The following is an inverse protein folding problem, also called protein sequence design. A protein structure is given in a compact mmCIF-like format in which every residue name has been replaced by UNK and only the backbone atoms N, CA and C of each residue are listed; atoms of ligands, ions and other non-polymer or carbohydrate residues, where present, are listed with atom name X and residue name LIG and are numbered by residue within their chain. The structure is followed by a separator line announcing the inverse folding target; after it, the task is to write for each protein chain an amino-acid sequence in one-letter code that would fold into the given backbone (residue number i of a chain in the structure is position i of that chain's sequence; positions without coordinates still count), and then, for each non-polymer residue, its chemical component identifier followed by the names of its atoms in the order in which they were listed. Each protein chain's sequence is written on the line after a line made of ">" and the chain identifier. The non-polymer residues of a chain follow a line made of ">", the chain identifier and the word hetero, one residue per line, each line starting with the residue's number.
data_IF_897162254519
#
_entry.id   IF_897162254519
#
_cell.length_a   1.000
_cell.length_b   1.000
_cell.length_c   1.000
_cell.angle_alpha   90.00
_cell.angle_beta   90.00
_cell.angle_gamma   90.00
#
_symmetry.space_group_name_H-M   'P 1'
#
loop_
_entity.id
_entity.type
_entity.pdbx_description
1 polymer ?
#
# COMPACT_ATOMS: atom_id res chain seq x y z
N UNK A 1 -19.22 -28.49 -0.91
CA UNK A 1 -17.50 -29.37 -1.19
C UNK A 1 -16.80 -27.92 -1.96
N UNK A 2 -16.41 -27.17 -1.06
CA UNK A 2 -15.38 -25.92 -1.35
C UNK A 2 -14.04 -26.09 -1.28
N UNK A 3 -13.09 -25.05 -2.46
CA UNK A 3 -11.70 -25.73 -2.33
C UNK A 3 -11.20 -24.91 -1.24
N UNK A 4 -10.41 -25.81 -0.67
CA UNK A 4 -9.82 -25.00 1.16
C UNK A 4 -8.42 -25.17 0.66
N UNK A 5 -7.65 -24.27 0.11
CA UNK A 5 -6.49 -24.35 -0.20
C UNK A 5 -5.63 -24.51 1.64
N UNK A 6 -4.95 -25.89 1.30
CA UNK A 6 -4.43 -25.79 2.54
C UNK A 6 -2.94 -25.63 2.21
N UNK A 7 -2.02 -24.79 2.59
CA UNK A 7 -0.93 -24.72 3.11
C UNK A 7 -0.55 -24.88 4.35
N UNK A 8 -0.20 -26.12 4.97
CA UNK A 8 0.11 -26.73 6.51
C UNK A 8 1.87 -26.17 6.62
N UNK A 9 1.93 -25.65 7.80
CA UNK A 9 3.07 -26.00 8.47
C UNK A 9 2.16 -25.85 10.05
N UNK A 10 2.25 -27.12 10.70
CA UNK A 10 1.80 -27.44 12.17
C UNK A 10 3.01 -27.25 13.11
N UNK A 11 2.87 -26.90 14.11
CA UNK A 11 3.40 -26.88 15.19
C UNK A 11 3.30 -28.14 16.01
N UNK A 12 4.70 -28.50 16.63
CA UNK A 12 4.84 -29.86 17.13
C UNK A 12 3.86 -30.50 17.73
N UNK A 13 3.48 -31.66 17.70
CA UNK A 13 2.93 -33.09 18.10
C UNK A 13 1.43 -32.30 18.68
N UNK A 14 0.80 -33.12 17.78
CA UNK A 14 -0.26 -34.69 18.24
C UNK A 14 -0.08 -35.65 16.55
N UNK A 15 0.28 -36.75 16.89
CA UNK A 15 0.36 -38.20 15.61
C UNK A 15 0.00 -38.16 14.63
N UNK A 16 -0.18 -38.60 13.86
CA UNK A 16 -0.35 -39.49 12.52
C UNK A 16 0.28 -39.31 11.45
N UNK A 17 0.40 -40.52 10.71
CA UNK A 17 1.71 -41.31 9.87
C UNK A 17 1.55 -41.09 7.90
N UNK A 18 2.49 -40.84 7.76
CA UNK A 18 3.07 -41.04 6.43
C UNK A 18 2.92 -40.10 5.14
N UNK A 19 4.01 -39.50 5.22
CA UNK A 19 5.14 -38.85 4.62
C UNK A 19 4.94 -37.80 3.07
N UNK A 20 5.35 -37.08 2.43
CA UNK A 20 7.01 -36.35 3.06
C UNK A 20 7.19 -34.53 3.00
N UNK A 21 8.37 -34.37 2.61
CA UNK A 21 8.65 -33.48 3.36
C UNK A 21 9.39 -31.91 2.29
N UNK A 22 9.61 -30.74 2.85
CA UNK A 22 10.64 -29.94 2.62
C UNK A 22 10.94 -29.16 0.72
N UNK A 23 11.13 -27.96 0.79
CA UNK A 23 12.28 -27.04 1.63
C UNK A 23 12.30 -25.89 0.76
N UNK A 24 12.78 -24.45 0.79
CA UNK A 24 12.37 -23.21 1.11
C UNK A 24 13.25 -21.93 0.11
N UNK A 25 12.86 -21.07 -0.24
CA UNK A 25 13.68 -19.45 -0.39
C UNK A 25 12.76 -18.31 -0.36
N UNK A 26 13.27 -16.77 -0.32
CA UNK A 26 12.20 -16.04 -0.18
C UNK A 26 12.22 -15.07 0.87
N UNK A 27 12.20 -13.75 0.62
CA UNK A 27 12.11 -12.12 1.47
C UNK A 27 10.72 -12.23 1.38
N UNK A 28 10.70 -11.38 2.71
CA UNK A 28 9.59 -10.46 3.40
C UNK A 28 9.71 -9.11 4.11
N UNK A 29 8.60 -7.97 3.07
CA UNK A 29 9.09 -6.27 3.85
C UNK A 29 8.14 -6.10 5.20
N UNK A 30 8.55 -5.02 5.72
CA UNK A 30 7.48 -4.28 6.86
C UNK A 30 7.50 -3.37 5.90
N UNK A 31 5.99 -3.11 6.09
CA UNK A 31 5.72 -1.58 5.30
C UNK A 31 5.00 -0.97 7.22
N UNK A 32 4.34 0.26 6.51
CA UNK A 32 3.96 1.81 7.03
C UNK A 32 2.54 1.09 8.05
N UNK A 33 1.77 0.05 7.13
CA UNK A 33 0.89 -0.67 7.54
C UNK A 33 0.93 -1.95 8.92
N UNK A 34 1.98 -2.66 9.06
CA UNK A 34 2.59 -3.09 9.72
C UNK A 34 2.74 -2.13 11.19
N UNK A 35 3.75 -1.29 10.98
CA UNK A 35 4.04 -0.44 12.32
C UNK A 35 2.52 0.26 12.70
N UNK A 36 1.67 0.68 11.98
CA UNK A 36 0.28 1.09 12.25
C UNK A 36 -0.29 -0.15 13.37
N UNK A 37 -0.46 -1.14 12.34
CA UNK A 37 -0.86 -2.48 13.07
C UNK A 37 -0.50 -2.64 14.91
N UNK A 38 1.00 -2.81 14.69
CA UNK A 38 1.70 -2.56 15.95
C UNK A 38 1.18 -1.40 17.10
N UNK A 39 0.71 -0.47 16.28
CA UNK A 39 0.44 0.84 17.14
C UNK A 39 -0.97 0.42 17.39
N UNK A 40 -1.81 -0.69 17.32
CA UNK A 40 -3.14 -0.53 17.71
C UNK A 40 -4.21 0.12 16.51
N UNK A 41 -3.90 -0.28 15.36
CA UNK A 41 -4.78 0.74 14.31
C UNK A 41 -5.88 -0.69 13.92
N UNK A 42 -5.49 -1.77 13.80
CA UNK A 42 -6.26 -2.81 13.98
C UNK A 42 -6.62 -3.33 15.35
N UNK A 43 -7.67 -2.98 16.38
CA UNK A 43 -7.66 -3.12 17.27
C UNK A 43 -7.60 -5.32 17.65
N UNK A 44 -6.66 -5.45 18.49
CA UNK A 44 -7.16 -6.59 19.04
C UNK A 44 -6.75 -7.89 17.74
N UNK A 45 -5.93 -7.39 16.66
CA UNK A 45 -4.77 -8.63 15.85
C UNK A 45 -4.20 -9.20 17.19
N UNK A 46 -3.62 -10.60 16.29
CA UNK A 46 -3.09 -11.48 16.88
C UNK A 46 -3.04 -13.01 15.95
N UNK A 47 -1.61 -12.63 15.37
CA UNK A 47 -1.41 -13.40 13.99
C UNK A 47 0.24 -12.85 13.65
N UNK A 48 0.36 -13.46 12.72
CA UNK A 48 1.54 -13.10 11.67
C UNK A 48 1.71 -12.08 11.22
N UNK A 49 2.26 -10.97 11.01
CA UNK A 49 2.42 -9.92 10.46
C UNK A 49 2.63 -9.73 8.89
N UNK A 50 2.71 -8.60 7.85
CA UNK A 50 3.89 -8.42 6.74
C UNK A 50 2.65 -9.18 5.62
N UNK A 51 2.94 -8.34 4.81
CA UNK A 51 1.75 -8.44 3.73
C UNK A 51 2.48 -8.29 1.89
N UNK A 52 3.87 -8.00 2.27
CA UNK A 52 4.64 -7.86 0.90
C UNK A 52 6.20 -9.05 0.60
N UNK A 53 5.72 -9.70 -0.30
CA UNK A 53 6.41 -10.63 -0.03
C UNK A 53 6.65 -11.28 -1.82
N UNK A 54 7.93 -11.62 -1.38
CA UNK A 54 8.23 -13.26 -2.71
C UNK A 54 8.27 -14.33 -2.37
N UNK A 55 7.50 -15.26 -2.63
CA UNK A 55 7.39 -16.77 -2.62
C UNK A 55 7.90 -17.35 -3.90
N UNK A 56 8.27 -18.83 -3.39
CA UNK A 56 8.52 -19.89 -4.54
C UNK A 56 6.72 -21.12 -3.92
N UNK A 57 6.25 -21.10 -4.47
CA UNK A 57 4.89 -22.10 -5.30
C UNK A 57 5.28 -23.75 -4.43
N UNK A 58 5.44 -23.95 -3.12
CA UNK A 58 6.34 -25.16 -3.19
C UNK A 58 4.99 -26.97 -2.75
N UNK A 59 3.80 -26.09 -3.21
CA UNK A 59 3.23 -27.13 -3.30
C UNK A 59 1.54 -26.77 -2.97
N UNK A 60 0.40 -27.47 -3.84
CA UNK A 60 -1.07 -26.98 -3.91
C UNK A 60 -1.70 -28.06 -2.89
N UNK A 61 -3.01 -27.09 -2.68
CA UNK A 61 -3.98 -28.00 -1.43
C UNK A 61 -4.90 -29.26 -2.86
N UNK A 62 -4.91 -30.06 -2.06
CA UNK A 62 -5.59 -31.82 -2.55
C UNK A 62 -6.81 -31.29 -3.94
N UNK A 63 -6.76 -30.31 -3.78
CA UNK A 63 -8.75 -29.80 -4.88
C UNK A 63 -7.79 -29.00 -5.81
N UNK A 64 -6.64 -28.67 -6.05
CA UNK A 64 -6.08 -28.30 -7.41
C UNK A 64 -5.49 -28.92 -8.37
N UNK A 65 -6.20 -28.69 -9.38
CA UNK A 65 -5.31 -29.87 -10.52
C UNK A 65 -4.39 -29.29 -10.79
N UNK A 66 -3.10 -30.15 -10.66
CA UNK A 66 -1.82 -29.68 -11.11
C UNK A 66 -2.16 -29.59 -12.64
N UNK A 67 -1.21 -28.47 -13.86
CA UNK A 67 -1.02 -29.03 -14.60
C UNK A 67 -0.18 -29.98 -15.37
N UNK A 68 -0.64 -30.89 -15.90
CA UNK A 68 0.08 -32.11 -16.17
C UNK A 68 1.18 -31.67 -16.56
N UNK A 69 2.84 -31.93 -16.51
CA UNK A 69 3.64 -31.20 -17.69
C UNK A 69 3.47 -32.10 -18.85
N UNK A 70 3.45 -31.34 -20.29
CA UNK A 70 2.89 -31.91 -21.03
C UNK A 70 4.66 -32.21 -22.02
N UNK A 71 4.54 -34.00 -21.86
CA UNK A 71 5.84 -34.24 -22.73
C UNK A 71 5.12 -33.82 -23.72
N UNK A 72 5.00 -33.31 -24.55
CA UNK A 72 4.96 -33.10 -26.36
C UNK A 72 5.66 -33.87 -26.57
N UNK A 73 6.00 -34.77 -27.51
CA UNK A 73 6.71 -34.98 -28.01
C UNK A 73 6.74 -34.36 -29.96
N UNK A 74 5.74 -33.18 -30.12
CA UNK A 74 5.76 -32.51 -31.37
C UNK A 74 5.41 -31.41 -31.06
N UNK A 75 6.54 -30.57 -31.75
CA UNK A 75 6.29 -28.88 -31.29
C UNK A 75 4.79 -28.35 -32.14
N UNK A 76 4.17 -28.73 -32.86
CA UNK A 76 3.58 -29.03 -34.42
C UNK A 76 1.56 -28.49 -33.65
N UNK A 77 1.52 -29.15 -32.37
CA UNK A 77 0.14 -28.86 -31.68
C UNK A 77 -0.13 -27.86 -30.44
N UNK A 78 0.87 -26.80 -30.28
CA UNK A 78 1.13 -25.67 -29.36
C UNK A 78 -0.50 -25.06 -29.50
N UNK A 79 -0.95 -24.59 -30.67
CA UNK A 79 -1.58 -23.61 -31.50
C UNK A 79 -2.91 -24.02 -31.84
N UNK A 80 -3.59 -24.77 -31.11
CA UNK A 80 -5.25 -24.96 -31.32
C UNK A 80 -5.99 -25.73 -30.48
N UNK A 81 -6.02 -25.42 -29.18
CA UNK A 81 -7.02 -25.75 -28.07
C UNK A 81 -7.05 -24.14 -27.26
N UNK A 82 -7.70 -22.55 -27.47
CA UNK A 82 -8.10 -22.36 -26.79
C UNK A 82 -10.09 -22.27 -27.01
N UNK A 83 -10.04 -22.70 -26.01
CA UNK A 83 -11.75 -22.29 -25.56
C UNK A 83 -12.32 -23.12 -23.97
N UNK A 84 -11.80 -23.06 -23.12
CA UNK A 84 -12.70 -22.98 -22.05
C UNK A 84 -13.01 -21.96 -20.79
N UNK A 85 -13.68 -21.26 -20.98
CA UNK A 85 -13.85 -19.48 -19.94
C UNK A 85 -13.67 -20.61 -18.34
N UNK A 86 -12.59 -20.34 -17.87
CA UNK A 86 -12.02 -20.42 -16.57
C UNK A 86 -11.18 -19.67 -16.10
N UNK A 87 -11.33 -19.32 -15.12
CA UNK A 87 -10.26 -17.84 -14.79
C UNK A 87 -8.83 -18.35 -14.58
N UNK A 88 -7.94 -17.91 -16.21
CA UNK A 88 -7.08 -18.72 -16.54
C UNK A 88 -5.42 -18.44 -15.75
N UNK A 89 -5.50 -18.15 -14.30
CA UNK A 89 -4.13 -17.79 -14.18
C UNK A 89 -3.82 -19.15 -13.22
N UNK A 90 -4.91 -19.84 -12.59
CA UNK A 90 -4.63 -20.85 -11.75
C UNK A 90 -4.01 -22.51 -13.07
N UNK A 91 -4.62 -22.62 -14.21
CA UNK A 91 -3.73 -23.23 -14.68
C UNK A 91 -2.52 -22.81 -15.54
N UNK A 92 -1.47 -22.56 -14.62
CA UNK A 92 -0.38 -22.24 -14.98
C UNK A 92 0.70 -21.64 -14.04
N UNK A 93 0.25 -22.64 -12.69
CA UNK A 93 1.28 -21.83 -11.16
C UNK A 93 1.59 -23.47 -11.17
N UNK A 94 2.90 -23.43 -11.10
CA UNK A 94 3.61 -25.08 -10.66
C UNK A 94 4.74 -24.85 -9.42
N UNK A 95 4.73 -25.89 -9.21
CA UNK A 95 5.68 -25.91 -8.30
C UNK A 95 7.20 -25.50 -8.33
N UNK A 96 7.95 -24.66 -7.78
CA UNK A 96 8.89 -23.97 -8.06
C UNK A 96 8.90 -22.67 -8.82
N UNK A 97 7.76 -22.58 -8.83
CA UNK A 97 7.43 -20.98 -9.88
C UNK A 97 7.52 -19.91 -8.81
N UNK A 98 8.15 -18.64 -8.75
CA UNK A 98 8.51 -17.52 -8.07
C UNK A 98 7.43 -16.61 -8.15
N UNK A 99 6.40 -16.58 -7.20
CA UNK A 99 5.05 -15.65 -7.02
C UNK A 99 5.05 -14.25 -6.53
N UNK A 100 4.18 -13.58 -6.35
CA UNK A 100 3.84 -12.11 -5.45
C UNK A 100 2.59 -12.94 -5.29
N UNK A 101 1.91 -11.78 -4.18
CA UNK A 101 0.55 -12.25 -3.98
C UNK A 101 -0.49 -10.73 -3.88
N UNK A 102 -1.62 -11.18 -3.98
CA UNK A 102 -2.42 -10.23 -3.75
C UNK A 102 -3.09 -10.41 -2.26
N UNK A 103 -2.98 -9.13 -1.53
CA UNK A 103 -3.23 -9.29 -0.08
C UNK A 103 -4.52 -9.77 0.23
N UNK A 104 -5.62 -9.46 -0.72
CA UNK A 104 -7.50 -9.81 -0.26
C UNK A 104 -7.40 -10.64 -0.55
N UNK A 105 -7.60 -11.86 0.04
CA UNK A 105 -8.21 -12.77 0.23
C UNK A 105 -9.72 -13.28 0.17
N UNK A 106 -10.40 -13.12 -1.03
CA UNK A 106 -11.72 -13.20 -1.25
C UNK A 106 -12.62 -14.41 -0.79
N UNK A 107 -14.04 -14.34 -0.07
CA UNK A 107 -14.48 -15.84 0.12
C UNK A 107 -15.15 -15.82 -1.75
N UNK A 108 -14.49 -17.34 -2.04
CA UNK A 108 -15.20 -18.09 -3.07
C UNK A 108 -16.87 -17.70 -3.42
N UNK A 109 -17.43 -17.12 -2.32
CA UNK A 109 -18.85 -17.58 -2.71
C UNK A 109 -19.58 -16.10 -3.25
N UNK A 110 -18.56 -15.07 -2.98
CA UNK A 110 -19.06 -14.09 -2.96
C UNK A 110 -18.72 -13.84 -4.93
N UNK A 111 -19.09 -13.05 -5.11
CA UNK A 111 -18.93 -12.77 -7.12
C UNK A 111 -20.07 -11.68 -7.00
N UNK A 112 -18.70 -10.53 -7.83
CA UNK A 112 -19.39 -8.84 -8.00
C UNK A 112 -19.23 -8.95 -9.48
N UNK A 113 -19.99 -8.13 -10.45
CA UNK A 113 -19.83 -7.80 -11.81
C UNK A 113 -18.88 -6.82 -11.88
N UNK A 114 -18.71 -6.05 -10.82
CA UNK A 114 -17.44 -4.94 -10.78
C UNK A 114 -15.82 -5.95 -10.43
N UNK A 115 -15.20 -5.89 -11.07
CA UNK A 115 -14.22 -7.23 -11.13
C UNK A 115 -13.17 -6.27 -9.60
N UNK A 116 -13.04 -4.80 -9.86
CA UNK A 116 -12.21 -4.05 -8.97
C UNK A 116 -13.31 -4.26 -7.31
N UNK A 117 -14.54 -4.19 -7.07
CA UNK A 117 -15.11 -4.39 -6.03
C UNK A 117 -14.54 -5.69 -5.86
N UNK A 118 -15.03 -6.81 -6.88
CA UNK A 118 -14.62 -8.06 -6.47
C UNK A 118 -13.18 -8.34 -5.55
N UNK A 119 -12.37 -7.63 -6.39
CA UNK A 119 -10.71 -7.68 -5.91
C UNK A 119 -10.49 -7.33 -4.72
N UNK A 120 -11.03 -5.96 -4.16
CA UNK A 120 -10.07 -4.99 -3.29
C UNK A 120 -11.32 -5.01 -1.72
N UNK A 121 -12.74 -5.30 -2.03
CA UNK A 121 -14.08 -5.02 -1.42
C UNK A 121 -15.08 -6.17 -1.29
N UNK A 122 -14.67 -7.14 -1.79
CA UNK A 122 -15.58 -7.93 -1.34
C UNK A 122 -15.82 -8.66 0.25
N UNK A 123 -17.31 -8.66 0.55
CA UNK A 123 -17.79 -8.61 1.94
C UNK A 123 -17.15 -10.20 2.24
N UNK A 124 -16.74 -10.46 3.74
CA UNK A 124 -15.91 -11.23 4.43
C UNK A 124 -14.43 -11.65 3.67
N UNK A 125 -13.92 -10.76 2.67
CA UNK A 125 -12.74 -11.12 2.72
C UNK A 125 -11.60 -10.73 3.84
N UNK A 126 -10.72 -12.05 3.96
CA UNK A 126 -9.46 -11.88 5.00
C UNK A 126 -8.30 -10.79 3.99
N UNK A 127 -7.37 -10.49 4.90
CA UNK A 127 -6.42 -9.98 4.57
C UNK A 127 -4.96 -10.41 5.03
N UNK A 128 -3.94 -10.99 4.05
CA UNK A 128 -3.08 -11.47 4.09
C UNK A 128 -2.24 -10.78 5.39
N UNK A 129 -1.84 -10.74 6.91
CA UNK A 129 -1.09 -9.88 7.59
C UNK A 129 -1.96 -8.55 8.64
N UNK A 130 -2.88 -8.75 8.43
CA UNK A 130 -4.08 -7.71 8.68
C UNK A 130 -5.57 -7.93 9.29
N UNK A 131 -6.41 -8.76 8.47
CA UNK A 131 -7.54 -9.15 8.75
C UNK A 131 -7.92 -10.73 8.45
N UNK A 132 -7.77 -11.02 9.80
CA UNK A 132 -8.35 -12.75 9.74
C UNK A 132 -7.83 -13.47 9.10
N UNK A 133 -5.84 -13.30 8.56
CA UNK A 133 -4.91 -13.73 7.99
C UNK A 133 -3.89 -13.95 8.53
N UNK A 134 -3.13 -14.97 8.68
CA UNK A 134 -1.58 -14.46 9.29
C UNK A 134 -0.83 -14.32 7.79
N UNK A 135 0.17 -13.75 8.07
CA UNK A 135 0.45 -12.46 7.30
C UNK A 135 2.25 -13.21 6.81
N UNK A 136 3.16 -13.06 6.02
CA UNK A 136 3.93 -12.75 5.44
C UNK A 136 5.69 -12.81 6.13
N UNK A 137 5.22 -12.48 7.65
CA UNK A 137 6.67 -12.55 8.60
C UNK A 137 6.79 -14.14 8.86
N UNK A 138 7.33 -14.75 8.37
CA UNK A 138 6.99 -16.34 8.55
C UNK A 138 8.03 -17.14 7.51
N UNK A 139 8.15 -18.06 7.45
CA UNK A 139 8.95 -19.03 6.43
C UNK A 139 8.60 -19.92 5.99
N UNK A 140 7.13 -19.76 5.70
CA UNK A 140 6.10 -20.00 4.99
C UNK A 140 4.57 -19.44 5.11
N UNK A 141 3.96 -19.08 4.17
CA UNK A 141 2.61 -18.66 4.28
C UNK A 141 1.24 -19.22 3.31
N UNK A 142 -0.02 -18.92 3.67
CA UNK A 142 -1.14 -19.75 2.48
C UNK A 142 -1.81 -18.74 2.12
N UNK A 143 -1.88 -18.55 0.71
CA UNK A 143 -2.88 -17.81 -0.26
C UNK A 143 -3.68 -18.48 -1.49
N UNK A 144 -4.72 -18.30 -1.66
CA UNK A 144 -5.36 -19.03 -2.54
C UNK A 144 -4.32 -18.89 -4.39
N UNK A 145 -4.60 -19.58 -4.41
CA UNK A 145 -4.04 -19.64 -5.99
C UNK A 145 -4.53 -18.69 -6.63
N UNK A 146 -5.82 -17.82 -6.84
CA UNK A 146 -6.15 -16.86 -7.46
C UNK A 146 -5.90 -15.51 -7.39
N UNK A 147 -5.00 -15.86 -5.84
CA UNK A 147 -4.20 -14.29 -5.57
C UNK A 147 -2.67 -14.39 -5.73
N UNK A 148 -2.45 -15.09 -6.28
CA UNK A 148 -1.02 -15.40 -6.81
C UNK A 148 -0.52 -15.27 -8.03
N UNK A 149 0.61 -13.96 -8.49
CA UNK A 149 0.95 -13.63 -9.56
C UNK A 149 2.28 -13.96 -9.88
N UNK A 150 2.69 -15.11 -10.77
CA UNK A 150 4.15 -15.54 -11.09
C UNK A 150 5.21 -13.86 -11.37
N UNK A 151 6.31 -14.20 -10.20
CA UNK A 151 7.01 -13.08 -11.00
C UNK A 151 8.04 -13.10 -12.29
N UNK A 152 7.83 -12.38 -13.27
CA UNK A 152 8.30 -12.10 -14.39
C UNK A 152 10.20 -12.75 -14.37
N UNK A 153 10.84 -13.19 -15.01
CA UNK A 153 12.38 -14.04 -15.05
C UNK A 153 13.03 -12.81 -14.74
N UNK A 154 13.36 -11.76 -15.04
CA UNK A 154 13.83 -10.69 -15.43
C UNK A 154 14.07 -9.81 -13.47
N UNK A 155 12.91 -9.90 -12.99
CA UNK A 155 13.45 -9.02 -12.11
C UNK A 155 13.89 -9.98 -10.59
N UNK A 156 14.69 -9.25 -10.25
CA UNK A 156 15.28 -9.37 -8.85
C UNK A 156 14.29 -9.72 -7.82
N UNK A 157 13.92 -10.31 -6.85
CA UNK A 157 13.67 -10.45 -5.60
C UNK A 157 13.26 -9.65 -4.87
N UNK A 158 14.16 -9.00 -4.84
CA UNK A 158 14.06 -7.19 -3.94
C UNK A 158 13.35 -6.34 -4.77
N UNK A 159 13.45 -6.35 -6.08
CA UNK A 159 12.39 -5.40 -7.01
C UNK A 159 10.94 -5.64 -6.77
N UNK A 160 11.01 -7.74 -7.15
CA UNK A 160 9.59 -8.41 -6.99
C UNK A 160 8.30 -7.68 -5.92
N UNK A 161 9.49 -7.93 -4.85
CA UNK A 161 8.79 -7.93 -3.55
C UNK A 161 8.08 -6.34 -3.63
N UNK A 162 8.26 -5.57 -3.76
CA UNK A 162 7.85 -4.34 -3.84
C UNK A 162 6.30 -4.33 -4.66
N UNK A 163 5.77 -5.39 -5.41
CA UNK A 163 4.24 -5.62 -6.38
C UNK A 163 3.14 -5.58 -5.68
N UNK A 164 3.16 -5.26 -4.54
CA UNK A 164 1.83 -4.70 -3.86
C UNK A 164 2.28 -3.36 -3.66
N UNK A 165 3.40 -2.76 -3.10
CA UNK A 165 2.99 -0.94 -3.27
C UNK A 165 2.92 -0.44 -4.48
N UNK A 166 3.58 -1.11 -5.22
CA UNK A 166 3.24 -0.33 -6.63
C UNK A 166 2.15 -0.70 -7.49
N UNK A 167 1.50 -1.62 -7.33
CA UNK A 167 0.14 -2.37 -7.32
C UNK A 167 -1.01 -1.51 -6.72
N UNK A 168 -0.64 -0.99 -5.29
CA UNK A 168 -1.55 0.35 -4.64
C UNK A 168 -1.69 1.53 -5.91
N UNK A 169 -0.12 1.83 -6.17
CA UNK A 169 0.04 3.18 -6.98
C UNK A 169 -0.67 2.93 -8.53
N UNK A 170 -0.47 1.59 -8.96
CA UNK A 170 -1.33 1.85 -10.62
C UNK A 170 -3.12 1.40 -9.95
N UNK A 171 -3.06 1.49 -8.90
CA UNK A 171 -4.63 1.72 -8.97
C UNK A 171 -5.38 3.29 -9.57
N UNK A 172 -4.44 4.34 -9.15
CA UNK A 172 -4.92 6.01 -9.80
C UNK A 172 -5.37 5.41 -11.65
N UNK A 173 -4.57 4.84 -12.19
CA UNK A 173 -4.30 4.85 -14.00
C UNK A 173 -5.79 3.75 -13.98
N UNK A 174 -6.03 2.69 -13.20
CA UNK A 174 -7.57 2.13 -13.70
C UNK A 174 -8.44 3.11 -12.93
N UNK A 175 -8.35 4.03 -12.08
CA UNK A 175 -9.58 5.28 -11.78
C UNK A 175 -9.20 6.13 -12.45
N UNK A 176 -8.70 6.01 -14.43
CA UNK A 176 -8.84 6.95 -15.16
C UNK A 176 -8.23 8.43 -14.85
N UNK A 177 -7.22 8.21 -13.99
CA UNK A 177 -6.99 9.47 -13.47
C UNK A 177 -5.01 9.44 -13.77
N UNK A 178 -4.89 10.74 -14.94
CA UNK A 178 -5.31 12.05 -14.61
C UNK A 178 -6.10 11.86 -16.08
N UNK A 179 -7.07 12.36 -16.18
CA UNK A 179 -8.76 11.92 -16.93
C UNK A 179 -8.01 12.78 -18.37
N UNK A 180 -7.06 13.57 -18.36
CA UNK A 180 -6.21 14.03 -19.65
C UNK A 180 -4.78 14.11 -19.65
N UNK A 181 -4.15 13.15 -19.66
CA UNK A 181 -2.79 13.23 -19.09
C UNK A 181 -1.82 13.56 -20.14
N UNK A 182 -2.63 14.32 -21.68
CA UNK A 182 -1.63 15.05 -22.55
C UNK A 182 -1.84 16.87 -21.69
N UNK A 183 -2.41 16.88 -20.92
CA UNK A 183 -2.55 18.64 -20.15
C UNK A 183 -2.63 18.18 -19.38
N UNK A 184 -3.80 17.61 -18.42
CA UNK A 184 -3.74 17.85 -17.24
C UNK A 184 -2.65 18.04 -16.34
N UNK A 185 -2.70 19.00 -15.51
CA UNK A 185 -1.37 19.51 -13.95
C UNK A 185 -1.55 18.44 -13.18
N UNK A 186 -0.29 17.68 -12.65
CA UNK A 186 -0.42 16.53 -11.63
C UNK A 186 0.27 17.15 -10.71
N UNK A 187 0.24 17.14 -9.02
CA UNK A 187 1.02 17.29 -8.48
C UNK A 187 0.42 16.08 -7.19
N UNK A 188 1.80 15.91 -6.86
CA UNK A 188 1.79 14.54 -6.08
C UNK A 188 2.28 14.50 -4.58
N UNK A 189 1.66 15.42 -3.56
CA UNK A 189 2.07 15.19 -1.90
C UNK A 189 2.84 14.24 -1.07
N UNK A 190 3.79 13.84 -0.96
CA UNK A 190 4.64 13.22 -0.37
C UNK A 190 5.64 12.63 -0.37
N UNK A 191 6.53 12.35 0.04
CA UNK A 191 7.82 11.81 -0.24
C UNK A 191 8.48 10.64 0.47
N UNK A 192 7.14 9.80 0.87
CA UNK A 192 7.39 8.65 1.65
C UNK A 192 7.26 7.24 0.59
N UNK A 193 7.54 6.13 0.75
CA UNK A 193 7.14 5.12 -0.15
C UNK A 193 5.92 5.10 -0.93
N UNK A 194 5.26 5.66 -0.80
CA UNK A 194 3.97 5.84 -1.17
C UNK A 194 3.38 6.81 -2.55
N UNK A 195 4.04 7.90 -1.93
CA UNK A 195 4.40 8.55 -2.74
C UNK A 195 4.93 8.76 -4.01
N UNK A 196 6.65 8.67 -3.44
CA UNK A 196 7.45 8.63 -4.41
C UNK A 196 6.97 6.99 -5.48
N UNK A 197 6.46 6.21 -5.22
CA UNK A 197 5.92 4.90 -6.39
C UNK A 197 4.22 6.01 -7.33
N UNK A 198 4.00 6.03 -6.72
CA UNK A 198 2.50 7.42 -7.57
C UNK A 198 3.50 7.88 -8.07
N UNK A 199 4.58 8.71 -7.85
CA UNK A 199 5.35 9.82 -8.47
C UNK A 199 5.89 9.24 -9.22
N UNK A 200 6.09 8.28 -9.61
CA UNK A 200 6.35 7.46 -10.41
C UNK A 200 6.05 6.73 -11.33
N UNK A 201 4.84 5.75 -10.88
CA UNK A 201 3.56 5.64 -12.16
C UNK A 201 3.16 6.96 -13.04
N UNK A 202 2.86 7.98 -12.11
CA UNK A 202 2.65 9.79 -12.80
C UNK A 202 2.95 10.05 -14.09
N UNK A 203 4.69 9.96 -13.16
CA UNK A 203 5.48 9.98 -14.37
C UNK A 203 5.83 10.18 -15.38
N UNK A 204 5.58 8.76 -15.74
CA UNK A 204 5.74 7.66 -16.63
C UNK A 204 4.50 7.93 -17.59
N UNK A 205 3.12 7.49 -16.86
CA UNK A 205 1.97 7.34 -17.59
C UNK A 205 1.84 9.25 -18.38
N UNK A 206 2.12 10.31 -17.52
CA UNK A 206 1.66 11.35 -18.11
C UNK A 206 2.72 12.00 -19.62
N UNK A 207 4.56 11.58 -19.08
CA UNK A 207 4.76 11.37 -20.20
C UNK A 207 4.83 10.21 -21.44
N UNK A 208 4.08 9.62 -21.35
CA UNK A 208 3.78 8.36 -22.50
C UNK A 208 2.89 8.90 -23.29
N UNK A 209 2.35 10.27 -22.76
CA UNK A 209 0.99 10.16 -22.88
C UNK A 209 1.50 11.98 -23.84
N UNK A 210 2.64 12.41 -23.90
CA UNK A 210 3.24 13.81 -23.81
C UNK A 210 2.65 14.55 -23.22
N UNK A 211 2.04 14.38 -21.84
CA UNK A 211 1.80 15.63 -21.13
C UNK A 211 3.05 16.06 -20.50
N UNK A 212 2.59 17.54 -19.46
CA UNK A 212 3.17 18.07 -19.19
C UNK A 212 3.95 17.56 -17.82
N UNK A 213 5.39 17.85 -17.28
CA UNK A 213 5.93 17.47 -15.89
C UNK A 213 5.16 17.68 -15.09
N UNK A 214 5.21 16.44 -14.29
CA UNK A 214 4.26 16.28 -12.95
C UNK A 214 5.60 16.64 -12.18
N UNK A 215 4.85 17.13 -10.77
CA UNK A 215 5.22 18.08 -9.64
C UNK A 215 5.10 17.46 -8.33
N UNK A 216 6.63 17.44 -7.74
CA UNK A 216 6.48 16.11 -7.03
C UNK A 216 6.85 17.06 -5.46
N UNK A 217 5.70 16.55 -4.53
CA UNK A 217 6.05 18.09 -3.14
C UNK A 217 6.48 16.94 -2.33
N UNK A 218 7.36 17.18 -1.56
CA UNK A 218 7.77 16.40 -0.12
C UNK A 218 9.03 17.37 0.59
N UNK A 219 9.04 17.03 1.83
CA UNK A 219 9.93 17.65 2.76
C UNK A 219 11.54 17.45 2.03
N UNK A 220 11.60 16.06 1.53
CA UNK A 220 13.02 15.96 1.46
C UNK A 220 13.63 15.93 -0.04
N UNK A 221 14.39 16.71 -0.66
CA UNK A 221 14.71 16.85 -2.08
C UNK A 221 15.65 15.58 -2.41
N UNK A 222 16.34 15.08 -1.95
CA UNK A 222 16.94 13.88 -1.92
C UNK A 222 16.02 12.48 -2.02
N UNK A 223 14.89 12.48 -1.28
CA UNK A 223 13.99 11.25 -1.77
C UNK A 223 13.27 11.59 -2.90
N UNK A 224 12.50 12.57 -3.30
CA UNK A 224 12.27 13.18 -4.58
C UNK A 224 12.72 13.05 -5.71
N UNK A 225 14.47 13.10 -5.48
CA UNK A 225 15.12 12.89 -6.62
C UNK A 225 15.16 11.25 -6.89
N UNK A 226 15.03 10.54 -6.57
CA UNK A 226 14.77 8.95 -6.58
C UNK A 226 13.96 8.35 -7.71
N UNK A 227 12.71 9.55 -7.73
CA UNK A 227 11.78 9.43 -8.82
C UNK A 227 13.15 9.61 -10.41
N UNK A 228 12.69 8.79 -11.00
CA UNK A 228 13.30 8.71 -12.28
C UNK A 228 12.20 9.32 -13.56
N UNK A 229 13.27 10.38 -14.55
CA UNK A 229 12.29 11.25 -15.67
C UNK A 229 12.15 12.15 -15.51
N UNK A 230 11.74 13.08 -16.17
CA UNK A 230 11.23 14.35 -16.20
C UNK A 230 10.02 14.59 -15.05
N UNK A 231 10.70 15.09 -14.26
CA UNK A 231 9.59 16.05 -12.50
C UNK A 231 10.00 17.21 -12.50
N UNK A 232 9.00 17.77 -11.90
CA UNK A 232 8.98 19.04 -10.79
C UNK A 232 9.24 18.46 -9.50
N UNK A 233 10.14 19.16 -9.22
CA UNK A 233 10.59 18.88 -7.14
C UNK A 233 10.49 20.06 -6.49
N UNK A 234 9.46 20.25 -6.02
CA UNK A 234 9.57 21.44 -4.51
C UNK A 234 9.33 20.98 -3.44
N UNK A 235 10.21 21.64 -2.50
CA UNK A 235 10.37 21.38 -1.22
C UNK A 235 9.52 22.10 -0.37
N UNK A 236 8.45 21.45 0.50
CA UNK A 236 7.67 21.91 1.23
C UNK A 236 8.05 22.14 2.70
N UNK A 237 8.53 23.71 3.18
CA UNK A 237 8.95 23.62 4.61
C UNK A 237 7.55 23.94 5.28
N UNK A 238 7.58 23.82 6.59
CA UNK A 238 6.92 23.92 7.67
C UNK A 238 5.52 23.15 7.41
N UNK A 239 4.57 23.34 7.49
CA UNK A 239 3.19 23.14 7.75
C UNK A 239 2.40 22.99 6.10
N UNK A 240 3.44 23.75 5.09
CA UNK A 240 2.54 23.66 4.15
C UNK A 240 2.01 24.86 3.71
N UNK A 241 1.34 25.99 4.63
CA UNK A 241 0.53 26.57 4.38
C UNK A 241 1.26 27.76 3.34
N UNK A 242 2.59 28.30 3.19
CA UNK A 242 3.13 28.93 2.19
C UNK A 242 2.74 28.26 0.67
N UNK A 243 3.34 27.27 0.67
CA UNK A 243 3.11 25.69 -0.22
C UNK A 243 1.51 26.18 -0.88
N UNK A 244 0.76 25.93 -0.33
CA UNK A 244 -0.87 26.06 -0.54
C UNK A 244 -1.12 27.54 -1.62
N UNK A 245 -0.76 28.71 -0.68
CA UNK A 245 -0.96 30.17 -0.85
C UNK A 245 -0.16 29.93 -2.24
N UNK A 246 0.74 29.52 -2.68
CA UNK A 246 1.76 29.69 -3.95
C UNK A 246 1.37 29.38 -4.94
N UNK A 247 0.83 28.03 -4.60
CA UNK A 247 0.06 27.22 -5.85
C UNK A 247 -1.18 26.68 -5.51
N UNK A 248 -2.00 27.99 -5.04
CA UNK A 248 -3.59 27.76 -5.21
C UNK A 248 -3.94 27.56 -6.46
N UNK A 249 -5.07 26.32 -6.26
CA UNK A 249 -5.77 26.44 -7.21
C UNK A 249 -4.99 26.03 -8.97
N UNK A 250 -4.04 25.39 -8.92
CA UNK A 250 -2.79 25.23 -9.83
C UNK A 250 -3.00 23.67 -10.66
N UNK A 251 -3.26 22.89 -10.13
CA UNK A 251 -3.47 21.37 -10.31
C UNK A 251 -5.13 21.16 -10.97
N UNK A 252 -4.99 20.42 -11.93
CA UNK A 252 -6.53 19.46 -11.97
C UNK A 252 -6.01 18.21 -11.40
N UNK A 253 -5.36 17.59 -10.87
CA UNK A 253 -5.13 16.19 -10.06
C UNK A 253 -4.26 16.68 -8.94
N UNK A 254 -4.59 16.24 -7.88
CA UNK A 254 -3.64 16.40 -6.86
C UNK A 254 -3.72 14.73 -5.68
N UNK A 255 -2.49 14.28 -5.41
CA UNK A 255 -2.80 13.27 -5.03
C UNK A 255 -2.05 13.64 -3.43
N UNK A 256 -2.79 13.23 -2.26
CA UNK A 256 -2.72 13.33 -1.40
C UNK A 256 -1.40 11.63 -1.10
N UNK A 257 -0.54 11.55 -0.85
CA UNK A 257 0.03 10.50 -0.23
C UNK A 257 0.96 10.39 0.77
N UNK A 258 1.27 11.76 1.61
CA UNK A 258 1.62 11.80 2.75
C UNK A 258 1.26 11.56 4.19
N UNK A 259 0.57 10.81 4.04
CA UNK A 259 -0.47 11.11 5.81
C UNK A 259 -0.08 12.05 6.66
N UNK A 260 -0.24 13.00 6.14
CA UNK A 260 -0.24 14.17 7.38
C UNK A 260 -1.53 14.56 7.36
N UNK A 261 -1.63 14.87 9.10
CA UNK A 261 -3.11 15.80 8.98
C UNK A 261 -3.86 16.77 8.12
N UNK A 262 -2.35 17.61 7.83
CA UNK A 262 -2.46 18.83 6.97
C UNK A 262 -2.74 18.38 5.32
N UNK A 263 -2.39 16.99 4.86
CA UNK A 263 -2.60 16.74 3.64
C UNK A 263 -3.35 17.23 2.82
N UNK A 264 -4.71 16.88 3.17
CA UNK A 264 -6.00 16.91 2.67
C UNK A 264 -6.18 18.29 2.41
N UNK A 265 -6.12 19.34 3.48
CA UNK A 265 -6.14 20.56 3.53
C UNK A 265 -5.66 21.67 2.21
N UNK A 266 -3.96 20.94 2.50
CA UNK A 266 -2.66 21.11 1.51
C UNK A 266 -3.50 20.65 -0.48
N UNK A 267 -3.92 19.98 -0.43
CA UNK A 267 -4.26 19.07 -1.59
C UNK A 267 -5.53 19.68 -2.04
N UNK A 268 -6.33 20.09 -1.13
CA UNK A 268 -7.98 20.80 -1.83
C UNK A 268 -7.59 22.39 -1.79
N UNK A 269 -6.43 23.16 -1.37
CA UNK A 269 -6.11 24.23 -1.55
C UNK A 269 -5.00 24.24 -3.22
N UNK A 270 -4.35 23.45 -3.45
CA UNK A 270 -3.69 22.90 -4.72
C UNK A 270 -4.54 23.17 -5.81
N UNK A 271 -5.61 22.26 -5.64
CA UNK A 271 -6.75 21.71 -6.72
C UNK A 271 -7.32 22.64 -7.01
N UNK A 272 -7.16 22.90 -8.37
CA UNK A 272 -8.22 23.89 -8.98
C UNK A 272 -9.84 23.52 -8.79
N UNK A 273 -10.88 24.64 -9.26
CA UNK A 273 -12.62 24.44 -9.13
C UNK A 273 -12.69 23.21 -10.32
N UNK A 274 -13.34 22.02 -10.02
CA UNK A 274 -13.94 21.16 -10.85
C UNK A 274 -12.71 20.17 -11.29
N UNK A 275 -11.49 20.10 -10.45
CA UNK A 275 -10.34 19.05 -10.28
C UNK A 275 -10.87 17.97 -9.27
N UNK A 276 -9.59 17.23 -9.14
CA UNK A 276 -10.07 15.60 -8.58
C UNK A 276 -8.78 16.04 -7.68
N UNK A 277 -8.85 15.38 -6.65
CA UNK A 277 -8.03 15.62 -5.49
C UNK A 277 -8.26 14.05 -5.32
N UNK A 278 -7.15 12.94 -4.85
CA UNK A 278 -6.94 11.39 -4.71
C UNK A 278 -5.99 11.61 -3.46
N UNK A 279 -7.19 10.69 -2.17
CA UNK A 279 -6.57 9.89 -1.30
C UNK A 279 -5.99 8.45 -0.99
N UNK A 280 -4.92 8.87 -1.14
CA UNK A 280 -3.90 7.46 -1.13
C UNK A 280 -3.58 7.10 0.40
N UNK A 281 -3.44 8.18 1.42
CA UNK A 281 -2.82 7.58 2.82
C UNK A 281 -3.91 7.62 3.75
N UNK A 282 -4.15 6.95 4.76
CA UNK A 282 -4.98 7.07 5.67
C UNK A 282 -4.01 8.30 7.31
N UNK A 283 -5.32 8.70 7.70
CA UNK A 283 -4.67 9.86 8.71
C UNK A 283 -4.69 8.90 10.10
N UNK A 284 -3.91 8.73 10.65
CA UNK A 284 -3.41 8.00 11.85
C UNK A 284 -3.87 9.50 12.74
N UNK A 285 -5.05 9.83 13.42
CA UNK A 285 -4.81 11.30 14.50
C UNK A 285 -4.20 10.14 15.54
N UNK A 286 -3.17 11.03 16.25
CA UNK A 286 -2.92 10.57 17.34
C UNK A 286 -3.87 10.96 18.49
N UNK A 287 -5.41 11.92 18.11
CA UNK A 287 -5.87 12.72 18.73
C UNK A 287 -6.82 11.41 19.65
N UNK A 288 -6.92 10.61 19.00
CA UNK A 288 -8.08 9.68 19.47
C UNK A 288 -7.76 8.97 21.00
N UNK A 289 -5.98 9.30 21.24
CA UNK A 289 -5.49 8.69 22.29
C UNK A 289 -6.10 9.15 23.73
N UNK A 290 -6.13 10.70 23.16
CA UNK A 290 -6.08 11.82 24.64
C UNK A 290 -7.51 11.63 25.36
N UNK A 291 -8.77 11.22 24.65
CA UNK A 291 -10.16 11.51 24.85
C UNK A 291 -10.73 10.85 26.58
N UNK A 292 -9.94 9.93 26.26
CA UNK A 292 -10.46 9.10 27.36
C UNK A 292 -9.71 9.56 28.86
N UNK A 293 -8.65 10.23 29.05
CA UNK A 293 -7.76 10.75 29.79
C UNK A 293 -7.96 12.37 30.33
N UNK A 294 -7.89 13.25 28.75
CA UNK A 294 -8.34 14.55 29.26
C UNK A 294 -9.75 14.51 30.10
N UNK A 295 -10.91 13.74 29.84
CA UNK A 295 -12.44 13.30 30.25
C UNK A 295 -12.24 13.36 31.60
N UNK A 296 -11.44 12.53 31.69
CA UNK A 296 -10.94 11.88 33.64
C UNK A 296 -10.37 13.21 34.25
N UNK A 297 -9.29 13.57 33.67
CA UNK A 297 -8.63 15.04 34.04
C UNK A 297 -9.26 16.11 34.52
N UNK A 298 -10.43 15.91 33.20
CA UNK A 298 -11.35 17.64 33.56
C UNK A 298 -12.16 17.14 34.54
N UNK A 299 -13.01 15.76 34.53
CA UNK A 299 -14.30 15.68 35.74
C UNK A 299 -13.21 15.79 37.07
N UNK A 300 -12.14 15.39 37.38
CA UNK A 300 -11.16 15.33 38.51
C UNK A 300 -11.00 16.53 38.85
N UNK A 301 -10.45 17.87 38.12
CA UNK A 301 -10.14 19.33 38.35
C UNK A 301 -11.56 20.11 38.23
N UNK A 302 -12.94 19.43 37.81
CA UNK A 302 -14.07 20.20 38.16
C UNK A 302 -14.63 19.75 39.51
N UNK A 303 -14.27 18.73 39.74
CA UNK A 303 -14.49 18.17 41.20
C UNK A 303 -13.74 18.76 42.67
N UNK A 304 -12.19 19.34 42.07
CA UNK A 304 -11.61 19.96 42.76
C UNK A 304 -11.95 21.39 43.35
N UNK A 305 -12.22 22.45 41.64
CA UNK A 305 -12.68 23.06 41.57
C UNK A 305 -14.06 23.62 42.34
N UNK A 306 -15.31 22.88 42.14
CA UNK A 306 -16.19 22.66 43.28
C UNK A 306 -16.27 22.77 44.59
N UNK A 307 -15.11 22.27 44.53
CA UNK A 307 -15.02 21.99 46.91
C UNK A 307 -13.52 23.07 47.15
N UNK A 308 -13.10 23.65 46.40
CA UNK A 308 -12.05 24.73 46.88
C UNK A 308 -13.12 26.67 46.07
N UNK A 309 -13.46 27.06 46.56
CA UNK A 309 -14.28 28.46 45.78
C UNK A 309 -13.15 29.13 46.14
N UNK A 310 -12.31 29.54 45.45
CA UNK A 310 -11.55 30.59 44.98
C UNK A 310 -11.37 32.03 43.93
N UNK A 311 -11.92 32.50 43.87
CA UNK A 311 -11.72 33.70 43.07
C UNK A 311 -10.04 33.73 42.13
N UNK A 312 -9.67 33.36 40.87
CA UNK A 312 -9.04 34.23 40.55
C UNK A 312 -9.28 34.17 38.80
N UNK A 313 -9.40 35.40 38.33
CA UNK A 313 -8.06 36.22 38.04
C UNK A 313 -7.56 35.97 36.57
N UNK A 314 -8.10 36.84 35.51
CA UNK A 314 -7.56 36.92 34.09
C UNK A 314 -6.47 37.37 33.85
N UNK A 315 -6.06 36.39 33.46
CA UNK A 315 -4.33 36.10 32.96
C UNK A 315 -4.30 35.67 31.76
N UNK A 316 -3.67 36.20 30.79
CA UNK A 316 -2.69 35.30 29.40
C UNK A 316 -3.65 35.57 28.19
N UNK A 317 -4.05 36.64 27.33
CA UNK A 317 -4.31 37.09 25.56
C UNK A 317 -3.44 36.26 25.03
N UNK A 318 -3.10 34.96 24.57
CA UNK A 318 -2.27 34.48 23.85
C UNK A 318 -3.52 34.14 22.37
N UNK A 319 -3.41 35.08 21.45
CA UNK A 319 -3.79 34.64 20.59
C UNK A 319 -4.01 33.61 19.98
N UNK A 320 -4.80 32.49 19.83
CA UNK A 320 -4.85 31.32 19.74
C UNK A 320 -4.49 31.18 17.92
N UNK A 321 -3.36 30.89 17.37
CA UNK A 321 -3.07 30.56 16.46
C UNK A 321 -3.92 30.21 15.05
N UNK A 322 -4.22 30.25 13.94
CA UNK A 322 -5.07 30.40 13.24
C UNK A 322 -5.82 28.59 13.44
N UNK A 323 -6.81 28.70 13.71
CA UNK A 323 -7.35 26.94 14.25
C UNK A 323 -7.23 26.21 12.80
N UNK A 324 -6.35 25.31 13.01
CA UNK A 324 -6.89 24.13 11.32
C UNK A 324 -8.83 24.02 11.02
N UNK A 325 -8.70 23.97 10.06
CA UNK A 325 -10.04 24.51 9.41
C UNK A 325 -10.88 23.36 9.91
N UNK A 326 -11.68 23.45 10.35
CA UNK A 326 -12.85 22.30 10.16
C UNK A 326 -13.47 21.52 9.38
N UNK A 327 -13.67 20.59 9.41
CA UNK A 327 -14.29 19.21 8.56
C UNK A 327 -15.68 20.27 7.61
N UNK A 328 -16.52 21.23 8.00
CA UNK A 328 -17.27 21.91 7.38
C UNK A 328 -16.52 22.74 6.59
N UNK A 329 -15.26 23.66 6.56
CA UNK A 329 -14.62 24.47 5.92
C UNK A 329 -14.08 24.05 4.90
N UNK A 330 -13.41 22.54 4.24
CA UNK A 330 -13.29 21.30 3.53
C UNK A 330 -14.13 21.15 2.84
N UNK A 331 -14.96 20.99 3.21
CA UNK A 331 -16.83 20.44 2.86
C UNK A 331 -16.73 21.75 1.59
N UNK A 332 -17.37 22.68 2.57
CA UNK A 332 -17.97 23.83 2.00
C UNK A 332 -16.43 24.60 0.48
N UNK A 333 -15.35 24.10 0.58
CA UNK A 333 -14.55 24.34 -0.33
C UNK A 333 -14.69 23.17 -1.80
N UNK A 334 -15.05 21.80 -1.42
CA UNK A 334 -15.12 20.77 -2.03
C UNK A 334 -17.01 21.36 -2.65
N UNK A 335 -17.94 21.37 -2.23
CA UNK A 335 -19.24 21.54 -2.94
C UNK A 335 -19.25 23.52 -3.21
N UNK A 336 -18.51 23.93 -3.04
CA UNK A 336 -18.71 25.24 -3.64
C UNK A 336 -17.25 25.39 -4.92
N UNK A 337 -16.70 24.66 -4.69
CA UNK A 337 -15.72 24.71 -6.34
C UNK A 337 -15.94 23.24 -6.76
N UNK A 338 -16.62 22.66 -6.89
CA UNK A 338 -17.39 21.47 -7.21
C UNK A 338 -16.12 20.35 -7.27
N UNK A 339 -15.66 20.29 -6.55
CA UNK A 339 -14.07 19.40 -6.45
C UNK A 339 -14.47 17.76 -6.19
N UNK A 340 -13.99 17.05 -7.09
CA UNK A 340 -13.65 15.88 -7.18
C UNK A 340 -13.29 15.16 -5.98
N UNK A 341 -13.62 14.22 -4.82
CA UNK A 341 -12.55 13.49 -3.59
C UNK A 341 -12.59 12.39 -4.31
N UNK A 342 -11.36 11.47 -4.50
CA UNK A 342 -11.21 10.14 -4.93
C UNK A 342 -10.57 9.28 -3.70
N UNK A 343 -11.20 8.09 -3.01
CA UNK A 343 -10.23 7.22 -2.15
C UNK A 343 -9.93 6.14 -3.09
N UNK A 344 -8.65 5.86 -2.82
CA UNK A 344 -7.99 4.92 -3.46
C UNK A 344 -6.66 4.00 -2.56
N UNK A 345 -7.01 2.77 -2.58
CA UNK A 345 -6.53 1.92 -1.69
C UNK A 345 -5.43 0.86 -2.31
N UNK A 346 -5.82 -0.45 -2.30
CA UNK A 346 -5.21 -1.53 -3.62
C UNK A 346 -5.22 -1.47 -4.71
N UNK A 347 -4.76 -1.87 -5.43
CA UNK A 347 -4.82 -2.30 -7.20
C UNK A 347 -4.26 -3.41 -7.67
N UNK A 348 -3.60 -3.49 -9.43
CA UNK A 348 -3.43 -4.27 -10.24
C UNK A 348 -2.09 -4.69 -9.92
N UNK A 349 -1.96 -6.31 -9.68
CA UNK A 349 -0.36 -6.72 -9.30
C UNK A 349 0.10 -6.97 -10.73
N UNK A 350 -0.92 -7.62 -11.84
CA UNK A 350 -0.38 -7.42 -13.14
C UNK A 350 -0.18 -6.14 -13.87
N UNK A 351 -0.72 -4.95 -13.74
CA UNK A 351 -0.34 -3.96 -13.92
C UNK A 351 1.50 -3.17 -13.02
N UNK A 352 1.30 -3.85 -12.14
CA UNK A 352 2.73 -3.23 -11.67
C UNK A 352 3.76 -4.38 -11.97
N UNK A 353 3.60 -5.67 -12.44
CA UNK A 353 4.76 -6.25 -12.65
C UNK A 353 4.78 -6.11 -14.08
N UNK A 354 3.99 -6.18 -14.83
CA UNK A 354 4.40 -5.20 -16.28
C UNK A 354 4.84 -4.34 -15.83
N UNK A 355 4.81 -2.82 -15.28
CA UNK A 355 5.78 -2.13 -15.37
C UNK A 355 6.92 -2.07 -14.87
N UNK A 356 7.13 -2.80 -13.79
CA UNK A 356 8.58 -3.53 -13.51
C UNK A 356 9.32 -4.16 -14.72
N UNK A 357 8.71 -4.99 -14.93
CA UNK A 357 9.67 -6.16 -16.32
C UNK A 357 9.98 -4.92 -17.10
N UNK A 358 8.98 -4.16 -17.66
CA UNK A 358 9.17 -3.12 -18.60
C UNK A 358 10.53 -1.94 -18.62
N UNK A 359 10.19 -1.34 -17.47
CA UNK A 359 10.81 0.00 -17.24
C UNK A 359 12.04 -0.06 -16.19
N UNK A 360 12.80 0.16 -16.49
CA UNK A 360 14.55 -0.14 -16.01
C UNK A 360 14.46 1.41 -15.19
N UNK A 361 13.77 2.22 -15.18
CA UNK A 361 13.89 3.37 -14.70
C UNK A 361 13.05 3.21 -13.00
N UNK A 362 11.66 2.27 -13.14
CA UNK A 362 10.91 1.83 -12.02
C UNK A 362 12.04 0.96 -11.31
N UNK A 363 12.52 -0.38 -11.88
CA UNK A 363 13.22 -0.76 -11.15
C UNK A 363 14.33 0.12 -10.62
N UNK A 364 15.04 1.10 -11.05
CA UNK A 364 15.69 2.16 -10.71
C UNK A 364 15.34 2.77 -9.20
N UNK A 365 14.31 3.01 -9.41
CA UNK A 365 13.74 3.49 -7.70
C UNK A 365 13.18 2.85 -6.98
N UNK A 366 12.39 1.26 -7.45
CA UNK A 366 12.83 0.21 -6.36
C UNK A 366 14.08 -0.01 -5.65
N UNK A 367 15.05 -0.46 -6.53
CA UNK A 367 16.33 -0.43 -5.61
C UNK A 367 16.90 0.29 -5.03
N UNK A 368 16.48 1.78 -5.45
CA UNK A 368 17.04 3.28 -4.61
C UNK A 368 16.37 3.37 -3.35
N UNK A 369 15.08 2.58 -3.09
CA UNK A 369 14.02 2.57 -1.77
C UNK A 369 14.46 1.80 -0.83
N UNK A 370 15.37 1.03 -1.24
CA UNK A 370 15.99 -0.72 -0.14
C UNK A 370 16.98 -0.01 0.85
N UNK A 371 16.47 0.43 1.98
CA UNK A 371 17.30 1.34 2.73
C UNK A 371 17.83 0.49 3.85
N UNK A 372 17.82 -1.21 3.89
CA UNK A 372 18.23 -2.18 4.57
C UNK A 372 17.47 -3.38 4.08
N UNK A 373 18.80 -4.90 4.25
CA UNK A 373 18.20 -6.20 4.48
C UNK A 373 19.05 -6.72 5.58
N UNK A 374 18.35 -7.49 6.09
CA UNK A 374 18.28 -8.41 7.28
C UNK A 374 17.67 -9.42 7.23
N UNK A 375 18.58 -10.22 8.03
CA UNK A 375 17.94 -11.48 8.16
C UNK A 375 16.41 -11.92 8.47
N UNK A 376 15.94 -12.97 8.25
CA UNK A 376 14.24 -13.24 9.14
C UNK A 376 14.20 -12.98 10.72
N UNK A 377 14.89 -13.95 11.14
CA UNK A 377 15.67 -13.60 12.53
C UNK A 377 16.06 -12.25 13.36
N UNK A 378 16.40 -11.65 12.57
CA UNK A 378 16.45 -9.88 13.37
C UNK A 378 15.35 -9.10 12.41
N UNK A 379 14.44 -9.77 12.78
CA UNK A 379 12.56 -9.20 12.71
C UNK A 379 12.55 -7.79 13.64
N UNK A 380 12.81 -8.09 15.00
CA UNK A 380 12.99 -6.90 15.62
C UNK A 380 13.53 -5.65 15.36
N UNK A 381 14.63 -6.12 14.98
CA UNK A 381 15.62 -5.17 14.57
C UNK A 381 15.08 -4.28 13.38
N UNK A 382 14.69 -4.80 12.61
CA UNK A 382 13.94 -4.18 11.21
C UNK A 382 13.36 -3.45 11.37
N UNK A 383 11.95 -4.13 12.36
CA UNK A 383 11.20 -3.10 13.16
C UNK A 383 11.43 -1.93 13.66
N UNK A 384 12.29 -1.62 14.04
CA UNK A 384 12.79 -0.34 14.90
C UNK A 384 13.48 0.31 13.34
N UNK A 385 14.21 -0.05 13.03
CA UNK A 385 14.76 0.91 11.85
C UNK A 385 13.97 0.90 11.04
N UNK A 386 12.93 0.46 10.62
CA UNK A 386 11.90 0.89 9.48
C UNK A 386 10.91 1.66 10.16
N UNK A 387 11.19 2.33 11.49
CA UNK A 387 10.61 3.33 12.09
C UNK A 387 11.51 4.82 11.97
N UNK A 388 13.11 4.60 11.54
CA UNK A 388 13.67 5.58 11.90
C UNK A 388 13.59 6.81 10.60
N UNK A 389 13.77 7.66 11.01
CA UNK A 389 13.31 9.13 10.28
C UNK A 389 14.00 8.68 8.66
N UNK A 390 14.14 9.11 8.03
CA UNK A 390 14.85 8.63 6.49
C UNK A 390 14.29 7.05 5.88
N UNK A 391 14.41 6.29 6.58
CA UNK A 391 14.37 5.19 6.36
C UNK A 391 12.77 4.76 5.11
N UNK A 392 13.22 4.63 4.13
CA UNK A 392 12.20 3.72 3.12
C UNK A 392 11.83 3.10 3.65
N UNK A 393 12.65 1.30 2.99
CA UNK A 393 12.23 0.36 2.68
C UNK A 393 13.10 -0.73 3.39
N UNK A 394 12.98 -1.32 4.76
CA UNK A 394 13.69 -2.40 4.96
C UNK A 394 13.22 -4.50 4.98
N UNK A 395 14.05 -4.47 4.43
CA UNK A 395 13.56 -6.00 3.53
C UNK A 395 13.88 -6.96 4.82
N UNK A 396 13.25 -8.42 5.01
CA UNK A 396 13.87 -9.24 5.66
C UNK A 396 13.90 -10.42 4.87
N UNK A 397 15.33 -10.31 4.48
CA UNK A 397 15.60 -11.89 3.65
C UNK A 397 15.64 -13.03 4.19
N UNK A 398 15.66 -14.30 3.84
CA UNK A 398 16.17 -15.98 4.31
C UNK A 398 17.31 -15.94 3.88
N UNK A 399 18.08 -16.85 4.78
CA UNK A 399 19.49 -16.84 4.70
C UNK A 399 19.73 -17.69 3.41
N UNK A 400 20.22 -17.24 2.40
CA UNK A 400 21.05 -18.58 1.44
C UNK A 400 22.21 -19.49 2.00
N UNK A 401 21.37 -20.76 1.84
CA UNK A 401 22.16 -21.62 2.29
C UNK A 401 22.92 -22.49 1.36
#
# INVERSE_FOLDING_TARGET
>A
MGIKLLMLVHLSLVTISNEGFLEREYAVILFQADLEICRGYVPGYCGVLGHEFVGVVVAFGPDIEQPRPSISTNPAEELSSSNSKGNGITERLAVGTRVVGEINCNDLHFTCGDAVYQRNHAPGRSVLGIINRDGALAEYLTLPAANLHPVPPQLAEAEAVFAEPLAAACRILEQGLPARPQSDRVAVIGDGKLGLLVGQVLVRHVAAAGGPRVTLIGRHAAKMALVQGDAERLVSEGDGTALAERLAGQFDLVVEASGSAGGIRTALALCRPMGTVLLKSTVSTNEQRQEPQLQQQQREDDEEQLHNGGCRGDKSGASPGPRAPGWAELANDIVVNEKVLVGSRCGPFDKALELMASDAGVRQLLRSMISAELPLERGEEALELARTKGVLKVQLVMPQK
#
